data_IF_162585219965
#
_entry.id   IF_162585219965
#
_cell.length_a   1.000
_cell.length_b   1.000
_cell.length_c   1.000
_cell.angle_alpha   90.00
_cell.angle_beta   90.00
_cell.angle_gamma   90.00
#
_symmetry.space_group_name_H-M   'P 1'
#
loop_
_entity.id
_entity.type
_entity.pdbx_description
1 polymer ?
#
# COMPACT_ATOMS: atom_id res chain seq x y z
N UNK A 1 20.67 -10.30 -3.53
CA UNK A 1 21.94 -9.94 -2.69
C UNK A 1 21.17 -11.45 -1.30
N UNK A 2 22.43 -11.37 -0.41
CA UNK A 2 22.46 -12.72 0.90
C UNK A 2 20.82 -12.39 1.69
N UNK A 3 20.86 -10.56 1.93
CA UNK A 3 19.75 -10.69 2.55
C UNK A 3 18.11 -10.85 1.95
N UNK A 4 18.09 -10.39 0.86
CA UNK A 4 16.95 -10.97 -0.16
C UNK A 4 16.74 -12.21 -0.01
N UNK A 5 17.44 -13.36 -0.28
CA UNK A 5 17.30 -14.88 -0.26
C UNK A 5 16.88 -15.49 1.25
N UNK A 6 17.72 -14.40 2.45
CA UNK A 6 17.32 -14.80 3.39
C UNK A 6 15.90 -14.71 3.96
N UNK A 7 15.10 -13.44 3.83
CA UNK A 7 13.99 -12.69 3.80
C UNK A 7 13.21 -13.48 2.90
N UNK A 8 13.32 -13.95 1.61
CA UNK A 8 12.75 -14.66 1.11
C UNK A 8 12.65 -16.10 1.17
N UNK A 9 13.46 -17.05 1.97
CA UNK A 9 13.86 -18.18 2.15
C UNK A 9 12.89 -18.02 3.63
N UNK A 10 13.00 -17.47 4.43
CA UNK A 10 12.40 -17.39 5.69
C UNK A 10 10.87 -16.87 5.54
N UNK A 11 10.36 -16.33 4.61
CA UNK A 11 9.07 -15.88 4.14
C UNK A 11 8.11 -16.84 3.68
N UNK A 12 9.01 -18.01 2.92
CA UNK A 12 8.19 -19.38 1.83
C UNK A 12 7.90 -19.81 2.39
N UNK A 13 7.39 -20.49 3.36
CA UNK A 13 7.16 -21.37 4.45
C UNK A 13 5.45 -20.81 4.88
N UNK A 14 5.98 -19.88 5.54
CA UNK A 14 4.60 -19.15 6.26
C UNK A 14 3.74 -18.39 4.89
N UNK A 15 4.17 -18.30 3.50
CA UNK A 15 3.39 -17.59 2.73
C UNK A 15 2.52 -19.05 1.94
N UNK A 16 1.02 -19.12 1.75
CA UNK A 16 0.29 -19.82 1.02
C UNK A 16 0.85 -20.13 -0.42
N UNK A 17 0.99 -21.44 -0.50
CA UNK A 17 1.23 -21.53 -2.28
C UNK A 17 0.72 -20.99 -3.27
N UNK A 18 -0.81 -20.96 -3.03
CA UNK A 18 -1.03 -19.97 -3.91
C UNK A 18 -0.51 -18.23 -4.09
N UNK A 19 0.36 -17.62 -3.15
CA UNK A 19 0.88 -16.37 -3.21
C UNK A 19 2.23 -16.64 -3.49
N UNK A 20 3.06 -17.48 -3.42
CA UNK A 20 4.42 -17.68 -3.53
C UNK A 20 5.30 -16.88 -5.22
N UNK A 21 4.33 -17.14 -5.95
CA UNK A 21 4.47 -16.46 -6.85
C UNK A 21 4.96 -15.11 -6.88
N UNK A 22 4.60 -14.31 -6.01
CA UNK A 22 4.52 -12.97 -5.56
C UNK A 22 5.17 -12.53 -4.48
N UNK A 23 6.28 -13.67 -4.05
CA UNK A 23 7.61 -13.34 -2.99
C UNK A 23 8.19 -12.60 -3.46
N UNK A 24 9.21 -12.58 -4.70
CA UNK A 24 10.10 -12.15 -5.38
C UNK A 24 9.85 -10.85 -5.63
N UNK A 25 8.57 -9.47 -5.87
CA UNK A 25 8.19 -8.86 -6.20
C UNK A 25 8.22 -8.28 -4.77
N UNK A 26 7.88 -8.84 -3.71
CA UNK A 26 7.55 -8.13 -2.27
C UNK A 26 9.04 -8.00 -1.68
N UNK A 27 9.88 -8.98 -1.52
CA UNK A 27 11.44 -9.00 -1.13
C UNK A 27 12.33 -7.86 -2.01
N UNK A 28 11.33 -7.75 -3.27
CA UNK A 28 12.42 -6.82 -4.04
C UNK A 28 11.97 -4.94 -3.37
N UNK A 29 10.70 -5.05 -3.24
CA UNK A 29 9.93 -3.91 -2.32
C UNK A 29 10.87 -3.66 -1.29
N UNK A 30 10.53 -4.55 -0.50
CA UNK A 30 11.44 -4.63 0.82
C UNK A 30 12.41 -4.07 0.53
N UNK A 31 13.41 -4.96 -0.31
CA UNK A 31 15.28 -4.60 -0.18
C UNK A 31 15.48 -2.90 -0.85
N UNK A 32 14.83 -2.36 -1.62
CA UNK A 32 14.34 -1.30 -1.95
C UNK A 32 14.05 -0.22 -0.58
N UNK A 33 13.30 -0.27 -0.22
CA UNK A 33 12.79 0.36 1.04
C UNK A 33 14.13 0.86 2.11
N UNK A 34 14.87 -0.99 2.57
CA UNK A 34 15.73 -1.09 3.26
C UNK A 34 16.75 0.19 2.69
N UNK A 35 17.30 0.27 1.38
CA UNK A 35 18.25 1.03 0.74
C UNK A 35 18.23 2.77 0.97
N UNK A 36 16.66 2.89 0.45
CA UNK A 36 15.96 4.39 -0.09
C UNK A 36 15.14 4.80 1.22
N UNK A 37 15.74 4.12 2.73
CA UNK A 37 15.04 4.81 3.92
C UNK A 37 15.22 6.27 3.86
N UNK A 38 16.21 6.89 3.54
CA UNK A 38 16.62 8.20 3.85
C UNK A 38 15.47 9.11 2.98
N UNK A 39 15.70 8.69 1.51
CA UNK A 39 14.98 9.17 0.48
C UNK A 39 13.18 9.30 0.32
N UNK A 40 13.01 8.03 0.84
CA UNK A 40 11.58 7.57 1.32
C UNK A 40 11.14 8.22 2.82
N UNK A 41 12.44 8.73 3.73
CA UNK A 41 11.18 9.06 4.98
C UNK A 41 9.97 10.24 4.89
N UNK A 42 10.00 11.08 4.08
CA UNK A 42 9.12 12.06 3.72
C UNK A 42 8.05 11.19 3.41
N UNK A 43 8.05 10.39 3.02
CA UNK A 43 6.51 9.86 2.07
C UNK A 43 6.00 9.10 3.27
N UNK A 44 7.14 8.02 3.82
CA UNK A 44 6.57 7.27 5.04
C UNK A 44 5.91 7.97 6.39
N UNK A 45 7.07 9.15 6.11
CA UNK A 45 6.06 10.37 7.39
C UNK A 45 4.55 10.85 7.57
N UNK A 46 4.73 11.13 5.83
CA UNK A 46 3.17 11.61 5.56
C UNK A 46 1.91 10.62 5.62
N UNK A 47 2.17 9.69 5.05
CA UNK A 47 1.62 8.34 5.14
C UNK A 47 0.87 7.55 6.51
N UNK A 48 2.43 7.81 7.49
CA UNK A 48 1.85 7.21 8.74
C UNK A 48 1.24 8.47 9.50
N UNK A 49 1.59 9.57 9.53
CA UNK A 49 0.99 10.80 10.01
C UNK A 49 -0.16 11.22 9.90
N UNK A 50 -0.40 10.92 8.26
CA UNK A 50 -2.15 10.88 8.10
C UNK A 50 -3.13 9.72 8.62
N UNK A 51 -2.60 8.50 8.77
CA UNK A 51 -3.03 7.49 9.30
C UNK A 51 -3.56 7.74 11.00
N UNK A 52 -2.40 8.52 11.59
CA UNK A 52 -1.78 8.41 12.93
C UNK A 52 -3.22 10.01 13.36
N UNK A 53 -3.82 10.98 12.13
CA UNK A 53 -4.14 11.83 13.14
C UNK A 53 -5.72 11.40 12.21
N UNK A 54 -6.12 10.64 11.23
CA UNK A 54 -7.46 9.95 10.77
C UNK A 54 -8.11 9.14 12.29
N UNK A 55 -7.40 8.27 13.14
CA UNK A 55 -7.24 7.47 14.32
C UNK A 55 -8.36 8.59 15.09
N UNK A 56 -8.19 9.93 15.50
CA UNK A 56 -8.71 10.95 15.96
C UNK A 56 -10.02 11.20 15.75
N UNK A 57 -10.89 11.19 14.62
CA UNK A 57 -11.49 11.74 14.11
C UNK A 57 -12.41 10.14 14.21
N UNK A 58 -12.09 9.12 14.65
CA UNK A 58 -13.27 8.10 14.68
C UNK A 58 -13.62 7.86 16.29
N UNK A 59 -15.22 7.53 15.65
CA UNK A 59 -16.01 7.53 16.86
C UNK A 59 -16.23 5.92 17.47
N UNK A 60 -15.80 4.91 17.02
CA UNK A 60 -15.40 3.55 17.36
C UNK A 60 -13.90 3.27 16.87
N UNK A 61 -13.92 2.08 17.59
CA UNK A 61 -12.08 1.71 17.39
C UNK A 61 -12.07 0.35 17.54
N UNK A 62 -12.99 -0.85 16.51
CA UNK A 62 -13.15 -2.04 17.10
C UNK A 62 -12.30 -2.70 16.34
N UNK A 63 -12.12 -2.93 14.88
CA UNK A 63 -11.75 -3.33 13.88
C UNK A 63 -10.99 -2.45 12.53
N UNK A 64 -9.64 -2.41 12.56
CA UNK A 64 -9.21 -1.63 11.03
C UNK A 64 -8.85 -3.01 10.01
N UNK A 65 -8.77 -2.48 9.06
CA UNK A 65 -8.43 -3.44 7.82
C UNK A 65 -7.39 -2.71 7.05
N UNK A 66 -6.00 -2.99 6.68
CA UNK A 66 -4.57 -2.20 6.06
C UNK A 66 -5.03 -3.07 4.87
N UNK A 67 -4.94 -2.64 3.71
CA UNK A 67 -5.19 -2.89 2.45
C UNK A 67 -3.87 -2.81 1.55
N UNK A 68 -3.16 -3.74 1.33
CA UNK A 68 -1.68 -3.20 1.41
C UNK A 68 -0.69 -3.35 1.99
N UNK A 69 -1.27 -3.84 2.72
CA UNK A 69 -0.31 -3.44 4.08
C UNK A 69 1.29 -4.09 3.69
N UNK A 70 1.85 -4.86 2.80
CA UNK A 70 3.42 -4.91 2.39
C UNK A 70 3.91 -5.15 3.26
N UNK A 71 5.51 -4.71 3.24
CA UNK A 71 6.48 -4.57 4.24
C UNK A 71 6.12 -3.82 6.08
N UNK A 72 5.21 -3.19 5.76
CA UNK A 72 4.72 -1.90 6.90
C UNK A 72 5.75 -0.76 6.59
N UNK A 73 6.29 -0.63 5.88
CA UNK A 73 6.99 0.93 5.46
C UNK A 73 5.64 2.03 5.90
N UNK A 74 4.52 2.29 5.52
CA UNK A 74 4.19 3.35 5.06
C UNK A 74 2.66 3.15 6.92
N UNK A 75 2.75 1.81 7.46
CA UNK A 75 1.81 1.27 8.25
C UNK A 75 2.29 1.71 9.60
N UNK A 76 1.42 2.29 10.46
CA UNK A 76 1.94 2.96 11.79
C UNK A 76 1.64 1.79 13.01
N UNK A 77 2.01 0.46 12.43
CA UNK A 77 1.18 -0.80 13.22
C UNK A 77 1.27 -1.04 14.33
N UNK A 78 1.81 0.17 15.33
CA UNK A 78 2.20 0.43 16.95
C UNK A 78 1.18 1.10 17.33
N UNK A 79 0.70 2.27 16.30
CA UNK A 79 -0.48 2.99 16.98
C UNK A 79 -1.49 2.58 16.36
N UNK A 80 -1.79 1.34 15.38
CA UNK A 80 -3.02 0.41 15.21
C UNK A 80 -3.37 -0.36 15.93
N UNK A 81 -2.36 -1.12 16.38
CA UNK A 81 -2.19 -2.51 17.36
C UNK A 81 -2.72 -1.89 19.09
N UNK A 82 -1.86 -0.56 19.23
CA UNK A 82 -2.31 0.21 20.78
C UNK A 82 -4.06 0.74 20.79
N UNK A 83 -4.86 1.01 19.62
CA UNK A 83 -6.08 1.63 19.55
C UNK A 83 -7.26 0.91 18.80
N UNK A 84 -6.95 -0.29 18.20
CA UNK A 84 -7.92 -1.15 17.89
C UNK A 84 -8.15 -2.26 18.58
N UNK A 85 -9.63 -2.96 18.87
CA UNK A 85 -9.49 -4.04 19.20
C UNK A 85 -8.82 -5.47 18.43
N UNK A 86 -9.06 -5.54 17.23
CA UNK A 86 -8.58 -5.92 16.05
C UNK A 86 -7.70 -5.27 14.71
N UNK A 87 -6.60 -5.43 14.51
CA UNK A 87 -6.10 -4.89 13.15
C UNK A 87 -5.72 -6.47 12.16
N UNK A 88 -6.47 -6.43 11.39
CA UNK A 88 -6.32 -7.15 9.82
C UNK A 88 -5.33 -6.72 9.19
N UNK A 89 -4.27 -7.33 8.71
CA UNK A 89 -3.44 -6.59 7.20
C UNK A 89 -3.33 -7.45 6.58
N UNK A 90 -3.94 -7.21 5.22
CA UNK A 90 -4.27 -7.78 3.65
C UNK A 90 -3.19 -7.44 2.90
N UNK A 91 -3.20 -8.83 2.42
CA UNK A 91 -1.90 -8.61 1.31
C UNK A 91 -1.49 -9.68 0.57
N UNK A 92 -1.32 -10.02 -0.84
CA UNK A 92 -0.79 -11.41 -1.40
C UNK A 92 0.42 -11.43 -0.97
N UNK A 93 1.25 -11.11 0.05
CA UNK A 93 2.59 -11.51 0.95
C UNK A 93 2.50 -10.50 2.31
N UNK A 94 3.23 -11.56 3.05
CA UNK A 94 3.39 -10.94 4.38
C UNK A 94 5.27 -11.61 4.51
N UNK A 95 6.08 -10.59 4.44
CA UNK A 95 6.99 -10.85 4.82
C UNK A 95 7.97 -11.44 5.98
N UNK A 96 8.58 -11.95 6.15
CA UNK A 96 9.23 -12.76 7.44
C UNK A 96 10.07 -11.59 8.43
N UNK A 97 10.19 -10.29 7.72
CA UNK A 97 10.90 -9.23 8.39
C UNK A 97 9.68 -8.26 8.82
N UNK A 98 8.49 -8.53 9.32
CA UNK A 98 7.89 -8.06 10.09
C UNK A 98 6.65 -8.82 10.94
N UNK A 99 7.42 -10.04 11.25
CA UNK A 99 7.10 -11.17 12.45
C UNK A 99 7.62 -10.48 13.80
N UNK A 100 8.50 -9.64 14.10
CA UNK A 100 9.45 -9.48 15.16
C UNK A 100 7.96 -8.04 15.75
N UNK A 101 7.78 -7.70 14.36
CA UNK A 101 7.41 -6.14 15.16
C UNK A 101 5.59 -6.64 15.63
N UNK A 102 4.93 -7.33 14.93
CA UNK A 102 3.30 -7.87 14.75
C UNK A 102 3.12 -9.26 16.18
N UNK A 103 4.38 -9.94 15.99
CA UNK A 103 4.60 -10.78 17.42
C UNK A 103 4.08 -9.96 18.65
N UNK A 104 4.68 -8.93 18.86
CA UNK A 104 4.60 -8.37 20.31
C UNK A 104 2.51 -7.82 20.40
N UNK A 105 2.16 -8.60 19.22
CA UNK A 105 0.38 -8.16 19.47
C UNK A 105 -0.19 -9.11 19.28
N UNK A 106 -1.22 -9.75 20.17
CA UNK A 106 -2.47 -10.35 20.30
C UNK A 106 -3.50 -10.55 19.14
N UNK A 107 -3.41 -8.94 18.74
CA UNK A 107 -4.90 -8.27 17.69
C UNK A 107 -4.56 -7.97 16.66
N UNK A 108 -3.61 -8.61 16.07
CA UNK A 108 -2.58 -8.31 14.76
C UNK A 108 -2.82 -9.70 14.08
N UNK A 109 -3.87 -9.72 13.07
CA UNK A 109 -3.70 -10.92 11.92
C UNK A 109 -3.54 -10.77 10.71
N UNK A 110 -2.84 -11.70 10.03
CA UNK A 110 -2.20 -11.91 8.59
C UNK A 110 -3.66 -12.34 8.19
N UNK A 111 -3.69 -11.74 6.85
CA UNK A 111 -4.45 -12.33 5.96
C UNK A 111 -4.35 -12.24 4.21
N UNK A 112 -3.55 -13.38 3.95
CA UNK A 112 -3.33 -13.60 2.22
C UNK A 112 -4.44 -13.28 1.56
N UNK A 113 -4.89 -12.24 0.72
CA UNK A 113 -5.50 -12.14 -0.42
C UNK A 113 -5.05 -11.24 -1.50
N UNK A 114 -5.68 -11.53 -2.37
CA UNK A 114 -5.33 -11.11 -4.29
C UNK A 114 -6.86 -9.91 -3.77
N UNK A 115 -6.24 -9.04 -4.29
CA UNK A 115 -7.25 -7.93 -4.08
C UNK A 115 -7.14 -6.91 -5.68
N UNK A 116 -6.87 -7.87 -6.77
CA UNK A 116 -7.50 -7.67 -8.03
C UNK A 116 -8.59 -8.23 -8.51
N UNK A 117 -9.35 -7.13 -9.14
CA UNK A 117 -10.63 -7.51 -9.81
C UNK A 117 -10.27 -8.25 -10.68
N UNK A 118 -9.12 -8.46 -11.63
CA UNK A 118 -8.95 -8.72 -12.63
C UNK A 118 -8.44 -10.35 -12.65
N UNK A 119 -8.51 -10.57 -11.55
CA UNK A 119 -7.99 -12.55 -10.73
C UNK A 119 -9.46 -12.79 -10.11
N UNK A 120 -10.03 -11.82 -9.21
CA UNK A 120 -11.30 -11.81 -8.50
C UNK A 120 -12.09 -10.92 -8.67
N UNK A 121 -13.45 -11.02 -9.45
CA UNK A 121 -14.46 -9.76 -8.94
C UNK A 121 -14.85 -9.08 -8.27
N UNK A 122 -14.85 -9.57 -7.21
CA UNK A 122 -15.08 -9.35 -5.65
C UNK A 122 -14.32 -9.31 -4.61
N UNK A 123 -12.97 -8.86 -5.28
CA UNK A 123 -11.66 -8.94 -4.61
C UNK A 123 -11.94 -8.33 -3.08
N UNK A 124 -12.85 -7.44 -2.94
CA UNK A 124 -13.01 -6.36 -1.69
C UNK A 124 -14.23 -6.73 -0.86
N UNK A 125 -14.91 -7.90 -1.46
CA UNK A 125 -16.55 -8.19 -1.05
C UNK A 125 -16.13 -8.92 0.80
N UNK A 126 -15.04 -9.25 1.18
CA UNK A 126 -15.01 -9.96 2.55
C UNK A 126 -14.96 -8.97 3.19
N UNK A 127 -15.01 -7.58 2.94
CA UNK A 127 -15.29 -6.26 4.30
C UNK A 127 -16.19 -6.39 4.54
N UNK A 128 -17.41 -6.84 3.99
CA UNK A 128 -18.42 -7.07 4.06
C UNK A 128 -19.04 -7.82 5.50
N UNK A 129 -18.24 -8.62 5.42
CA UNK A 129 -18.46 -10.10 6.38
C UNK A 129 -18.19 -10.04 7.60
N UNK A 130 -16.85 -8.44 7.92
CA UNK A 130 -16.17 -8.32 9.13
C UNK A 130 -17.33 -7.60 10.09
N UNK A 131 -17.90 -7.94 10.78
CA UNK A 131 -18.52 -7.47 11.76
C UNK A 131 -17.61 -6.26 12.25
N UNK A 132 -17.74 -5.30 13.46
CA UNK A 132 -17.53 -4.31 13.65
C UNK A 132 -16.26 -3.57 13.03
N UNK A 133 -16.43 -3.83 11.53
CA UNK A 133 -15.11 -2.98 10.55
C UNK A 133 -15.88 -1.46 11.06
N UNK A 134 -14.66 -0.81 11.15
CA UNK A 134 -14.61 0.58 11.48
C UNK A 134 -13.76 1.09 10.84
N UNK A 135 -13.13 0.96 10.00
CA UNK A 135 -12.20 2.18 9.10
C UNK A 135 -11.19 0.66 8.42
N UNK A 136 -11.13 1.28 7.18
CA UNK A 136 -10.25 0.95 6.34
C UNK A 136 -9.68 1.34 5.36
N UNK A 137 -8.51 0.95 5.47
CA UNK A 137 -6.53 1.62 5.14
C UNK A 137 -6.63 1.29 3.87
N UNK A 138 -6.51 1.84 2.53
CA UNK A 138 -6.19 1.18 1.64
C UNK A 138 -4.73 2.11 0.94
N UNK A 139 -3.49 1.22 0.75
CA UNK A 139 -1.80 2.33 1.01
C UNK A 139 -1.55 1.44 -0.35
N UNK A 140 -1.19 2.54 -0.64
CA UNK A 140 -0.10 2.35 -2.10
C UNK A 140 -0.48 1.38 -3.01
N UNK A 141 -1.42 0.92 -3.31
CA UNK A 141 -2.10 -0.61 -4.00
C UNK A 141 -2.27 -0.49 -5.35
N UNK A 142 -3.40 0.51 -5.40
CA UNK A 142 -3.82 0.83 -6.49
C UNK A 142 -2.79 1.05 -8.15
N UNK A 143 -1.81 1.51 -8.28
CA UNK A 143 -0.86 1.37 -9.21
C UNK A 143 -0.56 -0.16 -9.17
N UNK A 144 -0.02 -0.80 -8.40
CA UNK A 144 0.06 -2.36 -8.57
C UNK A 144 -1.01 -3.44 -9.09
N UNK A 145 -1.94 -2.73 -8.73
CA UNK A 145 -3.12 -3.73 -8.81
C UNK A 145 -3.17 -3.22 -10.58
N UNK A 146 -3.22 -2.11 -10.75
CA UNK A 146 -3.16 -1.78 -12.24
C UNK A 146 -2.06 -2.78 -13.27
N UNK A 147 -0.94 -1.94 -12.75
CA UNK A 147 0.23 -2.87 -13.10
C UNK A 147 0.29 -4.56 -13.32
N UNK A 148 -0.55 -5.33 -12.37
CA UNK A 148 -0.47 -6.35 -12.52
C UNK A 148 -1.90 -7.32 -13.27
N UNK A 149 -2.72 -6.19 -14.13
CA UNK A 149 -3.71 -6.46 -15.09
C UNK A 149 -3.82 -6.14 -16.24
N UNK A 150 -2.75 -6.29 -16.97
CA UNK A 150 -2.26 -5.81 -18.54
C UNK A 150 -3.29 -5.80 -19.48
N UNK A 151 -4.30 -5.02 -19.92
CA UNK A 151 -5.06 -4.54 -20.60
C UNK A 151 -6.27 -4.41 -20.16
N UNK A 152 -6.40 -4.29 -18.64
CA UNK A 152 -7.39 -3.98 -17.58
C UNK A 152 -7.31 -3.23 -16.62
N UNK A 153 -6.24 -2.13 -16.85
CA UNK A 153 -5.64 -1.54 -15.97
C UNK A 153 -6.68 -0.53 -15.45
N UNK A 154 -7.14 0.10 -16.24
CA UNK A 154 -8.36 1.30 -16.03
C UNK A 154 -8.81 0.65 -15.09
N UNK A 155 -9.92 -0.70 -15.89
CA UNK A 155 -10.95 -1.28 -15.15
C UNK A 155 -10.58 -1.78 -13.52
N UNK A 156 -9.62 -1.96 -13.31
CA UNK A 156 -9.41 -2.52 -12.35
C UNK A 156 -8.85 -1.39 -11.06
N UNK A 157 -8.21 -0.52 -11.61
CA UNK A 157 -8.01 0.99 -10.77
C UNK A 157 -9.68 1.60 -10.61
N UNK A 158 -11.03 1.25 -11.59
CA UNK A 158 -12.11 2.00 -11.16
C UNK A 158 -12.72 0.87 -10.24
N UNK A 159 -12.28 -0.30 -10.31
CA UNK A 159 -13.24 -0.87 -9.26
C UNK A 159 -13.25 -0.95 -8.24
N UNK A 160 -11.84 -0.84 -7.91
CA UNK A 160 -11.48 -0.83 -6.50
C UNK A 160 -11.39 0.31 -5.72
N UNK A 161 -11.24 1.30 -6.31
CA UNK A 161 -12.18 2.79 -6.00
C UNK A 161 -13.18 3.25 -5.72
N UNK A 162 -13.80 2.69 -6.83
CA UNK A 162 -15.58 2.78 -6.55
C UNK A 162 -15.86 1.56 -5.45
N UNK A 163 -15.26 0.80 -5.60
CA UNK A 163 -15.60 -0.33 -4.15
C UNK A 163 -15.41 0.62 -2.84
N UNK A 164 -14.48 1.21 -2.69
CA UNK A 164 -14.15 1.93 -1.47
C UNK A 164 -14.87 2.54 -1.15
N UNK A 165 -15.28 3.77 -2.11
CA UNK A 165 -16.47 4.12 -2.12
C UNK A 165 -17.63 4.20 -1.35
N UNK A 166 -18.16 2.72 -1.69
CA UNK A 166 -19.17 2.49 -1.19
C UNK A 166 -19.01 1.36 0.20
N UNK A 167 -18.14 1.95 0.62
CA UNK A 167 -17.67 1.15 2.24
C UNK A 167 -18.72 2.17 3.28
N UNK A 168 -19.43 1.28 3.96
CA UNK A 168 -20.14 1.60 5.74
C UNK A 168 -19.12 2.33 6.41
N UNK A 169 -18.07 2.26 6.26
CA UNK A 169 -17.33 2.83 7.29
C UNK A 169 -16.19 3.93 6.91
N UNK A 170 -15.48 4.49 7.35
CA UNK A 170 -14.20 5.60 6.72
C UNK A 170 -13.39 4.87 6.17
N UNK A 171 -13.00 5.48 5.28
CA UNK A 171 -12.03 4.72 4.24
C UNK A 171 -10.42 5.81 4.14
N UNK A 172 -9.61 5.68 4.57
CA UNK A 172 -8.46 6.32 4.16
C UNK A 172 -7.73 5.92 2.94
N UNK A 173 -7.77 6.33 1.80
CA UNK A 173 -6.38 6.44 0.45
C UNK A 173 -5.60 7.11 0.75
N UNK A 174 -4.63 6.15 0.19
CA UNK A 174 -3.23 6.81 0.02
C UNK A 174 -2.69 5.97 -1.19
N UNK A 175 -2.50 6.84 -2.57
CA UNK A 175 -2.20 6.18 -3.77
C UNK A 175 -1.20 7.25 -4.25
N UNK A 176 -0.49 6.84 -5.38
CA UNK A 176 0.45 7.39 -6.18
C UNK A 176 -0.91 7.99 -7.56
N UNK A 177 -0.17 8.65 -8.49
CA UNK A 177 -0.67 9.23 -9.31
C UNK A 177 -0.48 8.82 -10.85
N UNK A 178 0.70 9.30 -10.63
CA UNK A 178 1.87 9.60 -11.66
C UNK A 178 3.09 9.28 -11.09
N UNK A 179 3.97 9.35 -12.36
CA UNK A 179 5.42 9.48 -12.28
C UNK A 179 6.06 10.08 -13.57
N UNK A 180 7.18 10.30 -12.77
CA UNK A 180 8.09 11.07 -13.58
C UNK A 180 9.35 10.37 -13.36
N UNK A 181 10.19 10.54 -14.41
CA UNK A 181 11.52 10.07 -14.52
C UNK A 181 12.22 11.21 -14.96
N UNK A 182 13.63 11.85 -14.31
CA UNK A 182 14.51 12.77 -14.57
C UNK A 182 15.89 12.31 -14.55
N UNK A 183 16.28 13.03 -15.81
CA UNK A 183 17.72 13.01 -15.68
C UNK A 183 18.27 14.09 -14.46
N UNK A 184 19.36 13.86 -14.67
CA UNK A 184 20.25 14.64 -13.62
C UNK A 184 20.66 16.60 -14.03
N UNK A 185 19.99 16.70 -15.37
CA UNK A 185 19.64 18.36 -15.30
C UNK A 185 17.90 18.40 -15.35
N UNK A 186 17.68 17.79 -15.05
CA UNK A 186 16.23 17.85 -14.50
C UNK A 186 15.20 18.04 -15.32
N UNK A 187 15.85 17.40 -16.32
CA UNK A 187 14.51 16.99 -17.61
C UNK A 187 13.37 16.07 -17.59
N UNK A 188 12.67 15.76 -17.56
CA UNK A 188 11.92 14.58 -18.13
C UNK A 188 12.26 13.58 -19.05
N UNK A 189 12.52 12.58 -18.92
CA UNK A 189 12.50 11.32 -19.82
C UNK A 189 11.76 10.71 -20.05
N UNK A 190 10.85 10.50 -18.89
CA UNK A 190 9.60 9.13 -19.10
C UNK A 190 8.42 10.07 -17.84
N UNK A 191 7.58 9.48 -18.59
CA UNK A 191 6.19 9.60 -17.26
C UNK A 191 4.80 8.59 -17.62
N UNK A 192 4.44 8.24 -16.70
CA UNK A 192 3.19 7.67 -16.64
C UNK A 192 2.18 7.85 -15.95
N UNK A 193 0.54 8.06 -16.25
CA UNK A 193 -0.55 8.12 -15.56
C UNK A 193 -0.73 7.03 -14.88
N UNK A 194 -0.84 6.82 -13.48
CA UNK A 194 -0.56 5.41 -12.43
C UNK A 194 -2.07 5.13 -12.04
N UNK A 195 -3.04 5.88 -12.68
CA UNK A 195 -4.36 5.68 -12.56
C UNK A 195 -5.19 5.66 -13.82
N UNK A 196 -4.56 5.45 -15.19
CA UNK A 196 -4.73 5.20 -16.39
C UNK A 196 -6.24 6.09 -16.87
N UNK A 197 -6.22 7.61 -16.55
CA UNK A 197 -6.98 8.12 -16.59
C UNK A 197 -8.23 8.62 -15.81
N UNK A 198 -8.20 7.75 -14.58
CA UNK A 198 -9.68 7.87 -13.72
C UNK A 198 -9.32 9.49 -12.75
N UNK A 199 -10.21 10.16 -12.91
CA UNK A 199 -10.03 11.13 -12.36
C UNK A 199 -10.53 11.24 -10.67
N UNK A 200 -9.19 12.08 -9.87
CA UNK A 200 -9.57 11.59 -8.64
C UNK A 200 -9.74 13.62 -7.95
N UNK A 201 -10.86 13.22 -6.63
CA UNK A 201 -10.69 15.21 -6.71
C UNK A 201 -9.07 15.79 -6.26
N UNK A 202 -9.65 17.33 -5.91
CA UNK A 202 -8.69 17.99 -6.01
C UNK A 202 -7.81 18.38 -4.57
N UNK A 203 -9.32 18.27 -3.40
CA UNK A 203 -9.35 18.36 -2.48
C UNK A 203 -7.75 17.49 -1.41
N UNK A 204 -7.59 16.29 -1.84
CA UNK A 204 -6.66 15.40 -1.02
C UNK A 204 -5.49 16.18 -1.29
N UNK A 205 -4.56 15.54 -0.10
CA UNK A 205 -3.16 15.75 0.43
C UNK A 205 -2.16 15.47 -0.55
N UNK A 206 -1.35 16.02 -0.88
CA UNK A 206 -0.21 15.79 -1.70
C UNK A 206 0.80 16.14 -1.56
N UNK A 207 2.16 15.31 -1.73
CA UNK A 207 3.28 14.86 -2.07
C UNK A 207 3.95 14.47 -2.74
N UNK A 208 5.31 14.37 -2.92
CA UNK A 208 6.27 14.08 -4.05
C UNK A 208 7.13 12.63 -3.10
N UNK A 209 7.20 11.63 -3.77
CA UNK A 209 7.91 10.62 -3.52
C UNK A 209 8.71 10.05 -4.15
N UNK A 210 10.28 10.22 -4.15
CA UNK A 210 11.16 9.65 -4.63
C UNK A 210 11.49 8.02 -4.85
N UNK A 211 10.44 7.32 -5.55
CA UNK A 211 10.86 6.26 -5.58
C UNK A 211 12.11 5.54 -5.73
N UNK A 212 12.84 6.19 -6.59
CA UNK A 212 14.16 5.57 -7.13
C UNK A 212 14.83 6.91 -6.96
N UNK A 213 15.64 7.70 -6.30
CA UNK A 213 17.09 8.23 -6.45
C UNK A 213 17.88 7.81 -7.32
N UNK A 214 18.49 8.87 -7.98
CA UNK A 214 19.90 8.79 -8.51
C UNK A 214 20.95 7.38 -7.83
N UNK A 215 21.05 6.33 -9.25
CA UNK A 215 21.56 4.87 -8.66
C UNK A 215 21.28 3.93 -7.87
N UNK A 216 19.57 4.24 -7.92
CA UNK A 216 19.09 2.72 -7.12
C UNK A 216 18.00 2.00 -8.45
N UNK A 217 17.36 2.70 -9.64
CA UNK A 217 17.20 2.22 -10.87
C UNK A 217 18.11 2.14 -12.39
N UNK A 218 18.66 3.49 -12.37
CA UNK A 218 20.29 3.69 -13.38
C UNK A 218 20.84 4.93 -12.84
N UNK A 219 22.10 4.88 -12.80
CA UNK A 219 23.02 6.10 -12.42
C UNK A 219 22.69 7.43 -13.01
N UNK A 220 22.11 7.76 -13.23
CA UNK A 220 21.60 9.02 -14.49
C UNK A 220 20.12 9.45 -13.99
N UNK A 221 19.23 8.48 -13.65
CA UNK A 221 18.01 8.99 -13.79
C UNK A 221 17.38 8.86 -12.65
N UNK A 222 16.15 9.54 -11.91
CA UNK A 222 15.48 9.35 -10.77
C UNK A 222 14.04 9.26 -11.12
N UNK A 223 13.57 8.50 -10.49
CA UNK A 223 12.10 8.47 -10.38
C UNK A 223 11.44 9.15 -9.58
N UNK A 224 10.46 9.75 -9.77
CA UNK A 224 9.79 10.86 -8.37
C UNK A 224 8.00 10.67 -8.76
N UNK A 225 7.28 9.92 -8.02
CA UNK A 225 5.55 9.49 -7.92
C UNK A 225 5.05 10.65 -7.82
N UNK A 226 4.16 11.33 -8.24
CA UNK A 226 3.01 12.33 -7.69
C UNK A 226 2.37 11.16 -6.56
N UNK A 227 2.20 11.70 -5.43
CA UNK A 227 1.28 11.50 -4.10
C UNK A 227 0.10 11.85 -4.14
N UNK A 228 -1.15 11.44 -3.94
CA UNK A 228 -2.29 11.73 -2.95
C UNK A 228 -3.04 10.76 -1.49
N UNK A 229 -3.10 11.59 -1.14
CA UNK A 229 -4.04 10.89 -0.08
C UNK A 229 -5.38 11.65 0.45
N UNK A 230 -6.08 11.04 1.04
CA UNK A 230 -7.97 11.37 1.25
C UNK A 230 -8.14 10.80 2.85
N UNK A 231 -8.27 11.19 4.17
CA UNK A 231 -8.41 11.06 5.34
C UNK A 231 -9.92 9.76 5.11
N UNK A 232 -10.75 10.42 4.15
CA UNK A 232 -12.00 9.34 4.10
C UNK A 232 -12.58 9.57 2.58
N UNK A 233 -11.70 8.55 1.98
CA UNK A 233 -12.08 8.62 0.40
C UNK A 233 -13.67 8.46 -0.29
N UNK A 234 -14.72 8.13 1.06
CA UNK A 234 -16.00 8.29 0.45
C UNK A 234 -16.64 9.50 -0.26
N UNK A 235 -16.39 10.66 0.94
CA UNK A 235 -16.24 12.10 0.62
C UNK A 235 -15.39 12.62 0.12
N UNK A 236 -14.84 12.05 -0.96
CA UNK A 236 -13.73 12.43 -1.99
C UNK A 236 -14.01 13.67 -3.21
#
# INVERSE_FOLDING_TARGET
>A
MLAELMVYAASYRSTPPAFRPHLGEAVGLWARGQRQTRAWAPHLANSRGLIDTSIDDLTSRRTVVVLGSGPLFDVPIESLCRTFKRVLLVDRIHLSSIDKRIDRYSNVRRDWRDLSTANQPDALGFLDAIDDLDWVISLNLVSQLARAAPGAERAVVDAHLDRLATLRCPVTLVTDLDYRVFNRHGVVLDTADLLHGRPVPRNGLRWKWEVAPFGEEDRHTRRVHSMAAWPDWRHA
#
